data_IF_031427315220
#
_entry.id   IF_031427315220
#
_cell.length_a   1.000
_cell.length_b   1.000
_cell.length_c   1.000
_cell.angle_alpha   90.00
_cell.angle_beta   90.00
_cell.angle_gamma   90.00
#
_symmetry.space_group_name_H-M   'P 1'
#
loop_
_entity.id
_entity.type
_entity.pdbx_description
1 polymer ?
#
# COMPACT_ATOMS: atom_id res chain seq x y z
N UNK A 1 -4.03 -5.70 8.85
CA UNK A 1 -2.85 -6.53 9.44
C UNK A 1 -3.11 -7.23 10.37
N UNK A 2 -4.25 -7.20 11.16
CA UNK A 2 -4.94 -8.49 12.07
C UNK A 2 -5.08 -9.96 11.28
N UNK A 3 -5.69 -9.75 10.07
CA UNK A 3 -5.88 -10.90 9.11
C UNK A 3 -4.91 -11.58 8.87
N UNK A 4 -3.65 -10.88 8.54
CA UNK A 4 -2.79 -11.85 7.87
C UNK A 4 -1.98 -12.31 9.07
N UNK A 5 -2.02 -12.15 10.39
CA UNK A 5 -1.55 -12.71 11.30
C UNK A 5 -2.38 -14.01 11.87
N UNK A 6 -3.60 -13.85 11.93
CA UNK A 6 -4.48 -15.17 12.03
C UNK A 6 -4.45 -16.13 10.75
N UNK A 7 -4.30 -15.97 9.51
CA UNK A 7 -4.11 -16.85 8.57
C UNK A 7 -3.08 -17.32 9.01
N UNK A 8 -1.96 -17.03 9.15
CA UNK A 8 -0.16 -17.69 9.58
C UNK A 8 -0.39 -18.60 10.78
N UNK A 9 -1.40 -18.31 11.58
CA UNK A 9 -1.85 -18.85 12.98
C UNK A 9 -2.73 -20.11 12.81
N UNK A 10 -3.61 -20.21 12.10
CA UNK A 10 -4.50 -21.07 11.18
C UNK A 10 -3.78 -22.29 10.22
N UNK A 11 -2.27 -22.28 9.67
CA UNK A 11 -2.12 -22.57 8.74
C UNK A 11 -0.90 -23.75 9.42
N UNK A 12 -1.32 -24.71 10.47
CA UNK A 12 -0.76 -24.92 11.27
C UNK A 12 -0.74 -26.43 11.02
N UNK A 13 -1.99 -27.06 10.82
CA UNK A 13 -2.77 -28.32 11.15
C UNK A 13 -2.73 -28.73 9.40
N UNK A 14 -2.92 -28.26 8.23
CA UNK A 14 -2.93 -28.62 6.91
C UNK A 14 -1.92 -28.49 6.12
N UNK A 15 -1.27 -29.16 5.19
CA UNK A 15 -0.68 -28.87 3.81
C UNK A 15 -1.76 -27.85 2.67
N UNK A 16 -2.25 -27.13 3.12
CA UNK A 16 -2.93 -26.05 1.78
C UNK A 16 -1.58 -25.39 1.34
N UNK A 17 -1.68 -26.32 0.18
CA UNK A 17 -0.70 -25.49 -0.52
C UNK A 17 -0.96 -24.07 -1.02
N UNK A 18 -0.51 -23.22 -0.84
CA UNK A 18 -0.58 -21.81 -0.38
C UNK A 18 0.22 -21.34 -1.34
N UNK A 19 -0.16 -20.41 -2.22
CA UNK A 19 1.24 -20.01 -3.53
C UNK A 19 0.68 -18.49 -3.59
N UNK A 20 2.10 -17.51 -3.43
CA UNK A 20 1.78 -16.22 -3.58
C UNK A 20 1.57 -15.72 -5.33
N UNK A 21 0.86 -14.85 -5.41
CA UNK A 21 0.66 -14.48 -7.16
C UNK A 21 0.49 -13.33 -7.18
N UNK A 22 0.49 -12.32 -7.64
CA UNK A 22 0.55 -10.91 -7.86
C UNK A 22 -0.55 -10.45 -9.71
N UNK A 23 -1.52 -9.87 -9.36
CA UNK A 23 -2.10 -9.39 -10.48
C UNK A 23 -1.94 -8.28 -11.02
N UNK A 24 -1.88 -7.93 -12.06
CA UNK A 24 -1.51 -6.29 -12.60
C UNK A 24 -2.48 -5.63 -13.53
N UNK A 25 -2.81 -4.62 -13.16
CA UNK A 25 -3.67 -4.00 -14.23
C UNK A 25 -4.08 -2.43 -14.06
N UNK A 26 -5.24 -1.69 -14.75
CA UNK A 26 -5.83 -0.61 -14.54
C UNK A 26 -6.97 0.07 -13.97
N UNK A 27 -7.71 0.61 -13.22
CA UNK A 27 -8.93 0.92 -12.78
C UNK A 27 -9.30 2.02 -13.69
N UNK A 28 -10.67 2.79 -13.30
CA UNK A 28 -11.15 4.15 -14.04
C UNK A 28 -9.66 4.96 -14.59
N UNK A 29 -10.13 5.32 -15.65
CA UNK A 29 -9.07 6.28 -16.43
C UNK A 29 -7.63 5.86 -16.14
N UNK A 30 -7.23 5.02 -16.16
CA UNK A 30 -5.80 4.51 -16.57
C UNK A 30 -5.18 4.53 -14.93
N UNK A 31 -5.89 4.56 -13.58
CA UNK A 31 -4.96 4.65 -12.39
C UNK A 31 -4.27 2.60 -12.67
N UNK A 32 -3.13 3.32 -11.84
CA UNK A 32 -2.28 1.47 -12.18
C UNK A 32 -2.43 0.82 -11.00
N UNK A 33 -2.85 -0.15 -10.89
CA UNK A 33 -3.07 -1.06 -9.93
C UNK A 33 -2.56 -2.16 -9.43
N UNK A 34 -1.37 -2.93 -8.52
CA UNK A 34 -1.15 -4.42 -7.97
C UNK A 34 -1.28 -5.03 -7.33
N UNK A 35 -1.81 -5.95 -7.42
CA UNK A 35 -3.04 -6.76 -6.30
C UNK A 35 -1.96 -7.66 -6.08
N UNK A 36 -1.64 -7.99 -5.05
CA UNK A 36 -0.59 -8.74 -4.07
C UNK A 36 -1.72 -10.23 -3.68
N UNK A 37 -1.32 -11.35 -3.73
CA UNK A 37 -2.63 -12.40 -3.04
C UNK A 37 -1.82 -13.72 -2.57
N UNK A 38 -2.23 -13.95 -1.38
CA UNK A 38 -2.25 -15.52 -1.30
C UNK A 38 -3.19 -16.42 -1.25
N UNK A 39 -3.29 -17.18 -2.23
CA UNK A 39 -3.92 -18.21 -2.78
C UNK A 39 -4.04 -19.85 -2.69
N UNK A 40 -5.00 -20.25 -2.29
CA UNK A 40 -4.65 -22.32 -2.87
C UNK A 40 -5.66 -22.34 -3.80
N UNK A 41 -5.99 -21.52 -4.30
CA UNK A 41 -6.33 -21.64 -5.66
C UNK A 41 -6.78 -20.57 -6.78
N UNK A 42 -5.20 -20.08 -7.41
CA UNK A 42 -4.75 -19.71 -8.35
C UNK A 42 -5.66 -19.01 -9.16
N UNK A 43 -6.67 -19.88 -9.69
CA UNK A 43 -7.45 -19.89 -11.19
C UNK A 43 -8.72 -19.18 -10.63
N UNK A 44 -9.61 -19.66 -9.89
CA UNK A 44 -10.60 -18.78 -8.81
C UNK A 44 -10.18 -17.13 -8.48
N UNK A 45 -8.77 -17.05 -7.99
CA UNK A 45 -8.82 -15.89 -7.63
C UNK A 45 -8.56 -14.97 -8.53
N UNK A 46 -7.60 -15.10 -9.99
CA UNK A 46 -7.92 -14.44 -10.79
C UNK A 46 -9.02 -14.02 -11.95
N UNK A 47 -10.27 -15.07 -11.69
CA UNK A 47 -11.69 -15.09 -12.28
C UNK A 47 -12.09 -13.98 -10.83
N UNK A 48 -12.08 -13.76 -10.05
CA UNK A 48 -12.32 -12.95 -8.58
C UNK A 48 -11.58 -11.70 -9.29
N UNK A 49 -10.57 -11.12 -9.87
CA UNK A 49 -9.82 -10.37 -9.52
C UNK A 49 -10.07 -9.73 -10.57
N UNK A 50 -9.92 -10.48 -11.78
CA UNK A 50 -10.49 -9.70 -12.80
C UNK A 50 -12.10 -9.50 -13.31
N UNK A 51 -12.91 -9.99 -12.52
CA UNK A 51 -14.20 -9.51 -12.33
C UNK A 51 -14.76 -8.09 -11.62
N UNK A 52 -13.79 -7.94 -10.32
CA UNK A 52 -14.02 -6.91 -10.31
C UNK A 52 -13.04 -6.03 -10.92
N UNK A 53 -11.81 -5.61 -11.46
CA UNK A 53 -11.45 -5.16 -12.35
C UNK A 53 -12.71 -4.33 -13.42
N UNK A 54 -13.42 -5.43 -14.32
CA UNK A 54 -14.28 -5.20 -15.30
C UNK A 54 -15.58 -4.47 -14.82
N UNK A 55 -16.04 -4.87 -13.48
CA UNK A 55 -17.41 -4.34 -13.24
C UNK A 55 -16.88 -3.00 -12.80
N UNK A 56 -15.90 -2.52 -12.14
CA UNK A 56 -15.75 -1.14 -11.91
C UNK A 56 -15.63 -0.36 -12.91
N UNK A 57 -15.35 -0.63 -14.18
CA UNK A 57 -14.80 0.00 -15.22
C UNK A 57 -12.90 0.30 -15.44
N UNK A 58 -12.33 -0.71 -14.94
CA UNK A 58 -11.15 -0.94 -15.38
C UNK A 58 -11.00 -2.54 -16.26
N UNK A 59 -9.52 -2.74 -16.07
CA UNK A 59 -8.97 -3.67 -16.99
C UNK A 59 -7.89 -4.04 -16.38
N UNK A 60 -8.17 -5.85 -16.32
CA UNK A 60 -7.02 -6.23 -15.49
C UNK A 60 -5.86 -6.99 -16.78
N UNK A 61 -4.58 -6.42 -17.00
CA UNK A 61 -3.35 -6.53 -17.52
C UNK A 61 -2.73 -7.66 -17.66
N UNK A 62 -1.71 -7.95 -18.74
CA UNK A 62 -0.76 -8.93 -18.42
C UNK A 62 0.07 -8.59 -17.15
N UNK A 63 1.01 -9.24 -16.73
CA UNK A 63 2.11 -9.36 -15.48
C UNK A 63 3.27 -8.72 -16.41
N UNK A 64 3.53 -7.62 -15.49
CA UNK A 64 4.47 -6.44 -15.85
C UNK A 64 3.91 -5.38 -16.63
N UNK A 65 2.58 -5.17 -16.91
CA UNK A 65 1.95 -4.12 -17.51
C UNK A 65 1.76 -2.55 -16.65
N UNK A 66 2.21 -2.79 -15.45
CA UNK A 66 2.09 -1.47 -14.59
C UNK A 66 3.20 -1.87 -13.00
N UNK A 67 3.87 -2.93 -13.13
CA UNK A 67 5.45 -2.74 -12.44
C UNK A 67 6.19 -1.58 -12.42
N UNK A 68 5.98 -0.99 -13.83
CA UNK A 68 7.02 -0.04 -14.49
C UNK A 68 7.36 0.94 -13.44
N UNK A 69 6.02 1.73 -12.97
CA UNK A 69 5.63 2.54 -11.97
C UNK A 69 5.73 2.37 -10.99
N UNK A 70 6.36 1.59 -10.48
CA UNK A 70 6.22 1.52 -8.86
C UNK A 70 8.10 1.17 -8.79
N UNK A 71 8.42 1.17 -7.63
CA UNK A 71 9.29 0.79 -6.72
C UNK A 71 9.61 0.01 -5.07
N UNK A 72 9.94 -0.50 -5.25
CA UNK A 72 9.63 -1.52 -3.93
C UNK A 72 10.69 -0.84 -2.85
N UNK A 73 10.37 0.11 -1.93
CA UNK A 73 10.91 0.67 -0.80
C UNK A 73 10.38 0.68 0.54
N UNK A 74 11.43 0.47 1.26
CA UNK A 74 10.71 0.71 3.03
C UNK A 74 10.18 2.32 3.12
N UNK A 75 9.07 2.29 4.15
CA UNK A 75 7.97 3.19 4.06
C UNK A 75 7.65 3.11 5.49
N UNK A 76 8.35 4.00 6.54
CA UNK A 76 8.10 4.13 7.69
C UNK A 76 7.12 5.37 7.89
N UNK A 77 5.98 5.35 8.62
CA UNK A 77 5.25 6.55 8.97
C UNK A 77 5.12 6.50 10.44
N UNK A 78 5.79 7.93 11.10
CA UNK A 78 5.70 8.62 12.33
C UNK A 78 4.16 9.43 12.43
N UNK A 79 3.89 9.23 14.06
CA UNK A 79 2.73 10.26 14.41
C UNK A 79 2.97 11.19 14.47
N UNK A 80 2.06 12.27 13.65
CA UNK A 80 2.27 13.72 13.78
C UNK A 80 1.25 14.29 13.98
N UNK A 81 -0.09 13.92 14.41
CA UNK A 81 -1.37 14.39 14.74
C UNK A 81 -1.50 15.82 15.64
N UNK A 82 -0.59 15.63 16.61
CA UNK A 82 -0.16 16.93 17.55
C UNK A 82 0.49 17.86 16.51
N UNK A 83 0.87 17.88 15.97
CA UNK A 83 1.93 18.68 15.23
C UNK A 83 3.07 19.21 15.61
N UNK A 84 3.52 18.34 16.92
CA UNK A 84 4.68 18.93 17.88
C UNK A 84 5.99 18.34 17.43
N UNK A 85 6.28 17.92 15.98
CA UNK A 85 7.34 16.71 15.37
C UNK A 85 8.05 17.98 14.94
N UNK A 86 8.90 18.63 15.13
CA UNK A 86 10.20 20.13 14.13
C UNK A 86 10.76 19.55 13.11
N UNK A 87 10.16 20.16 12.70
CA UNK A 87 10.75 19.45 10.73
C UNK A 87 12.39 19.44 10.47
N UNK A 88 12.97 20.34 11.41
CA UNK A 88 14.32 21.06 11.07
C UNK A 88 15.31 19.67 11.85
N UNK A 89 14.84 19.28 12.90
CA UNK A 89 15.04 18.27 13.63
C UNK A 89 14.68 16.90 12.85
N UNK A 90 13.57 16.80 12.91
CA UNK A 90 13.03 15.67 12.10
C UNK A 90 14.02 15.44 11.05
N UNK A 91 14.63 15.73 10.13
CA UNK A 91 15.36 16.16 8.95
C UNK A 91 17.07 15.41 9.39
N UNK A 92 17.12 16.13 10.56
CA UNK A 92 18.65 15.28 11.20
C UNK A 92 18.38 13.94 11.57
N UNK A 93 17.81 13.74 12.46
CA UNK A 93 17.10 12.29 12.85
C UNK A 93 17.04 11.34 12.10
N UNK A 94 15.94 11.86 10.61
CA UNK A 94 15.69 10.90 9.57
C UNK A 94 16.94 11.08 9.03
N UNK A 95 17.74 11.49 8.51
CA UNK A 95 18.91 11.23 7.55
C UNK A 95 20.08 10.46 8.19
N UNK A 96 20.45 10.47 9.79
CA UNK A 96 20.99 10.33 10.57
C UNK A 96 20.56 8.81 11.06
N UNK A 97 19.45 8.19 11.06
CA UNK A 97 18.62 6.69 11.10
C UNK A 97 19.07 6.77 9.49
N UNK A 98 19.44 6.61 8.31
CA UNK A 98 19.35 5.83 7.20
C UNK A 98 17.89 6.05 6.44
N UNK A 99 17.17 7.31 6.17
CA UNK A 99 16.23 7.73 5.68
C UNK A 99 16.74 8.45 4.64
N UNK A 100 15.67 7.92 3.14
CA UNK A 100 16.72 8.91 2.14
C UNK A 100 15.69 9.36 1.38
N UNK A 101 14.26 9.43 1.66
CA UNK A 101 13.49 10.64 1.84
C UNK A 101 12.31 10.93 2.90
N UNK A 102 11.89 11.99 2.66
CA UNK A 102 11.03 11.77 4.13
C UNK A 102 9.55 13.12 2.96
N UNK A 103 8.47 13.38 3.97
CA UNK A 103 7.34 13.81 3.64
C UNK A 103 6.81 14.46 4.67
N UNK A 104 6.52 15.95 5.24
CA UNK A 104 5.49 16.08 5.99
C UNK A 104 4.02 16.15 5.65
N UNK A 105 2.73 15.09 6.00
CA UNK A 105 1.43 15.42 5.64
C UNK A 105 0.68 15.15 6.95
N UNK A 106 -0.57 15.75 6.99
CA UNK A 106 -1.68 15.85 7.87
C UNK A 106 -1.28 14.70 8.61
N UNK A 107 -0.88 15.08 9.92
CA UNK A 107 -0.80 14.41 10.84
C UNK A 107 0.35 13.22 11.34
N UNK A 108 1.09 13.41 10.13
CA UNK A 108 1.83 12.14 9.81
C UNK A 108 3.41 12.53 9.36
N UNK A 109 4.42 12.07 9.48
CA UNK A 109 5.84 11.71 8.57
C UNK A 109 5.79 10.66 7.96
N UNK A 110 5.77 10.99 6.61
CA UNK A 110 6.42 9.48 5.98
C UNK A 110 8.06 8.96 5.18
N UNK A 111 8.44 8.29 5.78
CA UNK A 111 9.93 8.09 5.26
C UNK A 111 10.15 7.24 4.39
N UNK A 112 10.81 7.42 3.08
CA UNK A 112 11.34 6.49 2.73
C UNK A 112 12.71 5.71 2.68
N UNK A 113 12.88 4.87 2.72
CA UNK A 113 14.19 4.10 2.66
C UNK A 113 14.40 2.68 1.91
N UNK A 114 15.45 2.20 1.78
CA UNK A 114 15.89 0.58 1.01
C UNK A 114 15.06 -0.25 1.98
N UNK A 115 13.94 -1.10 1.37
CA UNK A 115 13.32 -2.19 2.07
C UNK A 115 13.75 -3.10 3.17
N UNK A 116 14.62 -3.30 2.98
CA UNK A 116 16.04 -4.24 3.73
C UNK A 116 16.14 -3.06 4.97
N UNK A 117 16.35 -2.14 4.47
CA UNK A 117 16.61 -0.72 6.35
C UNK A 117 15.38 -0.53 7.01
N UNK A 118 14.37 -1.14 6.17
CA UNK A 118 13.20 -0.10 7.48
C UNK A 118 12.70 -0.31 8.61
N UNK A 119 13.03 -1.47 9.06
CA UNK A 119 12.60 -1.83 10.61
C UNK A 119 14.14 -1.06 11.45
N UNK A 120 15.11 -1.18 10.67
CA UNK A 120 16.38 -0.51 11.65
C UNK A 120 16.36 0.98 11.48
N UNK A 121 15.35 1.72 10.90
CA UNK A 121 15.45 3.08 10.43
C UNK A 121 14.23 3.69 11.59
N UNK A 122 13.31 2.63 11.41
CA UNK A 122 12.08 2.73 12.43
C UNK A 122 12.48 2.66 13.93
N UNK A 123 13.42 1.56 14.01
CA UNK A 123 13.99 1.23 15.91
C UNK A 123 14.66 2.32 16.27
N UNK A 124 16.22 3.20 15.31
CA UNK A 124 16.56 4.16 15.59
C UNK A 124 15.73 5.66 15.99
N UNK A 125 14.75 5.54 14.95
CA UNK A 125 13.74 7.50 15.28
C UNK A 125 12.99 6.79 16.47
N UNK A 126 12.42 5.33 16.98
CA UNK A 126 11.83 5.57 17.90
C UNK A 126 12.48 5.36 19.47
N UNK A 127 14.29 4.99 19.54
CA UNK A 127 15.09 5.92 20.04
C UNK A 127 15.03 6.98 20.47
N UNK A 128 15.19 7.90 18.80
CA UNK A 128 14.96 9.07 19.52
C UNK A 128 13.85 9.74 19.82
N UNK A 129 12.62 8.61 20.10
CA UNK A 129 11.36 9.53 20.91
C UNK A 129 10.22 9.65 19.71
N UNK A 130 10.92 9.07 18.76
CA UNK A 130 9.15 9.40 17.64
C UNK A 130 8.36 8.39 17.92
N UNK A 131 7.47 8.44 17.60
CA UNK A 131 6.00 7.48 17.67
C UNK A 131 5.95 7.06 15.95
N UNK A 132 6.47 5.75 16.14
CA UNK A 132 6.49 4.68 14.94
C UNK A 132 5.11 4.29 14.86
N UNK A 133 4.54 4.47 13.77
CA UNK A 133 2.86 4.01 13.36
C UNK A 133 3.05 2.23 12.44
N UNK A 134 4.15 2.55 11.45
CA UNK A 134 4.36 1.40 10.77
C UNK A 134 5.87 1.49 10.14
N UNK A 135 6.24 0.46 9.70
CA UNK A 135 7.68 0.45 8.59
C UNK A 135 6.94 -0.78 8.07
N UNK A 136 6.83 -1.09 6.97
CA UNK A 136 6.88 -1.82 5.95
C UNK A 136 7.47 -1.80 4.34
N UNK A 137 7.57 -2.50 3.86
CA UNK A 137 8.11 -2.79 2.34
C UNK A 137 6.79 -2.63 1.68
N UNK A 138 6.77 -1.52 0.62
CA UNK A 138 5.36 -1.18 -0.14
C UNK A 138 6.21 -0.74 -1.63
N UNK A 139 5.19 -0.38 -2.24
CA UNK A 139 5.30 0.03 -3.94
C UNK A 139 5.12 1.05 -3.95
N UNK A 140 6.00 1.64 -4.51
CA UNK A 140 5.54 3.39 -4.28
C UNK A 140 5.63 3.89 -5.58
N UNK A 141 4.44 4.17 -6.18
CA UNK A 141 4.31 5.05 -7.62
C UNK A 141 5.32 6.23 -7.56
N UNK A 142 5.92 6.39 -9.34
CA UNK A 142 6.60 7.18 -9.44
C UNK A 142 6.14 8.27 -10.05
N UNK A 143 4.48 8.21 -10.61
CA UNK A 143 3.87 9.37 -11.05
C UNK A 143 2.19 8.87 -10.41
N UNK A 144 1.72 10.30 -10.07
CA UNK A 144 0.02 9.87 -9.50
C UNK A 144 -0.63 10.08 -10.87
N UNK A 145 -2.16 9.22 -10.71
CA UNK A 145 -2.92 10.17 -11.65
C UNK A 145 -4.50 9.94 -10.97
N UNK A 146 -4.75 11.70 -10.97
CA UNK A 146 -5.95 11.90 -10.25
C UNK A 146 -6.92 11.90 -11.29
N UNK A 147 -7.87 11.87 -10.52
CA UNK A 147 -9.73 11.42 -11.17
C UNK A 147 -10.10 12.78 -11.00
N UNK A 148 -10.97 13.19 -12.37
CA UNK A 148 -11.55 14.18 -11.83
C UNK A 148 -13.46 13.91 -11.88
N UNK A 149 -13.54 13.03 -12.70
CA UNK A 149 -15.08 12.64 -12.69
C UNK A 149 -15.53 11.93 -11.88
N UNK A 150 -16.84 11.88 -10.87
CA UNK A 150 -17.15 11.24 -9.37
C UNK A 150 -17.61 10.14 -10.06
N UNK A 151 -18.23 10.00 -11.44
CA UNK A 151 -18.34 8.58 -11.26
C UNK A 151 -16.97 7.59 -11.70
N UNK A 152 -15.59 7.94 -12.26
CA UNK A 152 -14.65 7.51 -12.04
C UNK A 152 -13.73 7.27 -10.46
N UNK A 153 -14.28 8.44 -9.56
CA UNK A 153 -14.03 8.50 -8.61
C UNK A 153 -14.42 7.02 -7.65
N UNK A 154 -15.81 7.33 -7.73
CA UNK A 154 -16.82 6.40 -7.51
C UNK A 154 -16.36 4.75 -7.68
N UNK A 155 -16.49 4.35 -8.78
CA UNK A 155 -15.76 3.33 -9.21
C UNK A 155 -14.86 2.82 -8.77
N UNK A 156 -13.57 3.88 -8.68
CA UNK A 156 -11.94 3.52 -7.99
C UNK A 156 -12.29 3.21 -6.78
N UNK A 157 -13.36 3.89 -5.99
CA UNK A 157 -13.29 3.55 -4.58
C UNK A 157 -13.84 2.31 -4.53
N UNK A 158 -14.77 1.97 -5.02
CA UNK A 158 -15.23 0.65 -5.04
C UNK A 158 -14.57 -0.49 -5.43
N UNK A 159 -13.50 -0.64 -6.67
CA UNK A 159 -12.44 -1.21 -6.91
C UNK A 159 -11.82 -1.86 -5.95
N UNK A 160 -11.21 -0.81 -4.87
CA UNK A 160 -10.58 -1.03 -3.79
C UNK A 160 -11.17 -1.68 -2.57
N UNK A 161 -12.11 -1.34 -2.22
CA UNK A 161 -12.72 -1.78 -1.52
C UNK A 161 -13.45 -2.94 -1.97
N UNK A 162 -13.37 -3.34 -3.30
CA UNK A 162 -13.65 -5.28 -3.76
C UNK A 162 -13.18 -5.84 -3.53
N UNK A 163 -11.81 -5.19 -3.62
CA UNK A 163 -10.32 -5.70 -3.87
C UNK A 163 -9.48 -5.95 -2.04
N UNK A 164 -9.91 -5.30 -1.29
CA UNK A 164 -9.38 -5.12 -0.04
C UNK A 164 -10.49 -6.38 0.68
N UNK A 165 -11.73 -6.45 0.77
CA UNK A 165 -12.58 -7.46 1.30
C UNK A 165 -12.13 -8.85 0.79
N UNK A 166 -11.45 -9.02 -0.48
CA UNK A 166 -11.09 -10.34 -1.11
C UNK A 166 -10.37 -11.22 0.24
N UNK A 167 -11.03 -12.00 0.68
CA UNK A 167 -9.36 -12.87 1.54
C UNK A 167 -8.09 -13.45 1.15
N UNK A 168 -8.45 -13.41 -0.18
CA UNK A 168 -6.77 -13.93 -0.95
C UNK A 168 -6.01 -13.02 -0.98
N UNK A 169 -6.64 -11.56 -0.93
CA UNK A 169 -5.89 -10.35 -1.18
C UNK A 169 -4.87 -9.81 0.00
N UNK A 170 -4.00 -9.72 -0.20
CA UNK A 170 -2.82 -8.78 0.90
C UNK A 170 -2.42 -7.97 1.37
N UNK A 171 -1.89 -7.47 -0.39
CA UNK A 171 -2.28 -6.28 -0.44
C UNK A 171 -2.60 -5.56 -1.52
N UNK A 172 -2.95 -4.01 -1.60
CA UNK A 172 -3.32 -3.79 -2.95
C UNK A 172 -2.55 -2.41 -3.00
N UNK A 173 -2.05 -1.76 -4.69
CA UNK A 173 -0.90 -0.96 -4.33
C UNK A 173 -1.29 -0.29 -6.05
N UNK A 174 -1.59 1.35 -5.71
CA UNK A 174 -2.30 1.95 -6.58
C UNK A 174 -1.71 3.35 -6.57
N UNK A 175 -1.57 3.98 -7.59
CA UNK A 175 -0.89 5.15 -7.96
C UNK A 175 -2.09 6.66 -8.01
N UNK A 176 -3.20 5.85 -7.35
CA UNK A 176 -4.30 7.21 -7.36
C UNK A 176 -3.97 7.97 -6.53
N UNK A 177 -4.23 9.56 -6.97
CA UNK A 177 -3.92 10.81 -6.17
C UNK A 177 -5.42 10.79 -5.51
N UNK A 178 -6.19 10.21 -4.87
CA UNK A 178 -7.72 10.33 -4.12
C UNK A 178 -7.67 11.75 -3.51
N UNK A 179 -8.67 11.95 -3.59
CA UNK A 179 -9.06 13.45 -2.94
C UNK A 179 -8.70 12.81 -1.59
N UNK A 180 -8.54 13.85 -0.76
CA UNK A 180 -8.40 14.33 0.83
C UNK A 180 -10.20 13.29 1.31
N UNK A 181 -9.88 12.60 2.29
CA UNK A 181 -11.62 12.09 2.54
C UNK A 181 -11.95 13.30 3.46
N UNK A 182 -12.65 14.21 2.76
CA UNK A 182 -13.69 15.14 3.88
C UNK A 182 -14.02 14.31 4.94
N UNK A 183 -13.79 13.94 6.19
CA UNK A 183 -14.22 13.32 7.34
C UNK A 183 -14.74 14.23 7.91
N UNK A 184 -16.01 14.92 7.18
CA UNK A 184 -17.16 15.70 8.08
C UNK A 184 -17.66 14.76 8.84
N UNK A 185 -17.84 14.63 10.31
CA UNK A 185 -18.62 14.09 10.95
C UNK A 185 -19.33 13.13 11.17
#
# INVERSE_FOLDING_TARGET
MYKRQLKKAAGGAEKNDYEDCVYEGYGPNGVAVIVECLTDNRNRTAGEIRHYFDKFGGNMGATGCVDFLFTLKGVIVLDNEDGDIDEDKAMEDILEAGGDDFGFEDGVVEITTDPSAAATVAEELGKKGYKVVSAEAEQVPSTYTTLTDEDHIKKMGLLLEALEDNDDVQNVWHNWDAPESDDED
#
